data_IF_567165274026
#
_entry.id   IF_567165274026
#
_cell.length_a   1.000
_cell.length_b   1.000
_cell.length_c   1.000
_cell.angle_alpha   90.00
_cell.angle_beta   90.00
_cell.angle_gamma   90.00
#
_symmetry.space_group_name_H-M   'P 1'
#
loop_
_entity.id
_entity.type
_entity.pdbx_description
1 polymer ?
#
# COMPACT_ATOMS: atom_id res chain seq x y z
N UNK A 1 -2.33 28.42 6.87
CA UNK A 1 -2.94 28.71 8.07
C UNK A 1 -4.18 26.99 8.20
N UNK A 2 -4.71 26.77 7.97
CA UNK A 2 -5.35 25.72 7.73
C UNK A 2 -4.16 24.40 8.22
N UNK A 3 -3.50 24.26 7.65
CA UNK A 3 -2.10 23.19 7.32
C UNK A 3 -1.13 23.36 8.68
N UNK A 4 -0.39 24.17 8.80
CA UNK A 4 0.71 24.66 9.77
C UNK A 4 0.02 24.30 11.30
N UNK A 5 -1.30 25.43 11.67
CA UNK A 5 -1.56 25.68 13.13
C UNK A 5 -2.07 24.31 13.47
N UNK A 6 -2.33 22.96 12.70
CA UNK A 6 -2.80 21.92 13.49
C UNK A 6 -1.43 21.14 13.67
N UNK A 7 0.15 21.10 12.76
CA UNK A 7 0.68 20.87 12.81
C UNK A 7 1.68 21.37 14.56
N UNK A 8 1.14 22.66 14.92
CA UNK A 8 2.26 22.98 15.83
C UNK A 8 1.43 22.78 17.09
N UNK A 9 -0.11 22.95 17.25
CA UNK A 9 -0.79 21.78 17.93
C UNK A 9 -0.50 20.57 18.19
N UNK A 10 -0.26 20.17 17.30
CA UNK A 10 0.00 18.76 17.88
C UNK A 10 1.65 18.48 18.51
N UNK A 11 2.58 19.38 17.96
CA UNK A 11 3.44 19.36 18.70
C UNK A 11 3.62 19.95 20.28
N UNK A 12 2.79 20.95 20.87
CA UNK A 12 2.39 21.43 21.78
C UNK A 12 2.12 20.16 22.65
N UNK A 13 0.71 19.43 21.91
CA UNK A 13 0.05 18.40 22.95
C UNK A 13 0.74 17.48 23.34
N UNK A 14 2.10 16.73 22.86
CA UNK A 14 2.60 15.66 22.96
C UNK A 14 3.46 16.46 24.32
N UNK A 15 3.61 17.21 24.34
CA UNK A 15 4.28 17.96 25.97
C UNK A 15 3.24 17.66 26.73
N UNK A 16 2.02 17.18 26.71
CA UNK A 16 1.03 16.78 28.15
C UNK A 16 0.25 16.04 27.78
N UNK A 17 -0.40 15.82 28.79
CA UNK A 17 -1.07 14.47 29.39
C UNK A 17 -2.26 14.47 28.82
N UNK A 18 -2.52 15.54 27.85
CA UNK A 18 -4.20 15.92 27.33
C UNK A 18 -5.01 14.32 26.74
N UNK A 19 -5.86 13.51 26.75
CA UNK A 19 -6.39 12.22 26.29
C UNK A 19 -7.03 12.87 25.42
N UNK A 20 -7.59 14.02 24.97
CA UNK A 20 -8.67 14.69 24.00
C UNK A 20 -10.28 14.36 24.86
N UNK A 21 -10.19 14.02 25.57
CA UNK A 21 -11.85 14.04 26.25
C UNK A 21 -11.49 14.37 27.27
N UNK A 22 -11.19 15.11 28.13
CA UNK A 22 -11.15 15.53 29.91
C UNK A 22 -10.55 17.03 28.83
N UNK A 23 -11.66 18.46 29.52
CA UNK A 23 -10.92 19.31 29.14
C UNK A 23 -9.47 20.34 29.88
N UNK A 24 -9.39 19.41 31.08
CA UNK A 24 -8.11 19.76 31.70
C UNK A 24 -7.14 18.67 31.39
N UNK A 25 -5.73 19.63 31.31
CA UNK A 25 -4.50 18.94 30.38
C UNK A 25 -3.42 19.69 31.72
N UNK A 26 -2.41 18.82 32.12
CA UNK A 26 -1.23 19.26 32.55
C UNK A 26 -0.09 19.18 31.26
N UNK A 27 0.95 20.14 31.68
CA UNK A 27 2.60 19.65 31.25
C UNK A 27 2.98 19.13 31.60
N UNK A 28 3.89 18.31 30.88
CA UNK A 28 4.05 16.80 31.50
C UNK A 28 5.70 16.50 30.87
N UNK A 29 6.30 17.86 30.05
CA UNK A 29 7.63 17.86 29.43
C UNK A 29 7.90 16.79 28.68
N UNK A 30 8.86 16.13 28.32
CA UNK A 30 9.44 15.00 27.82
C UNK A 30 9.36 13.50 28.11
N UNK A 31 8.07 13.32 29.42
CA UNK A 31 7.58 12.33 29.33
C UNK A 31 7.19 11.31 28.46
N UNK A 32 6.48 12.09 27.79
CA UNK A 32 5.56 11.00 26.74
C UNK A 32 6.81 10.23 25.35
N UNK A 33 7.83 11.33 25.53
CA UNK A 33 9.05 11.21 24.48
C UNK A 33 9.38 9.76 25.07
N UNK A 34 10.38 10.31 26.03
CA UNK A 34 10.79 9.20 26.80
C UNK A 34 9.76 7.81 27.27
N UNK A 35 8.41 7.66 27.02
CA UNK A 35 8.00 6.65 27.29
C UNK A 35 7.73 5.63 26.16
N UNK A 36 7.94 6.83 24.67
CA UNK A 36 8.12 6.07 23.92
C UNK A 36 9.38 5.50 23.32
N UNK A 37 10.40 6.66 23.35
CA UNK A 37 11.43 5.80 23.09
C UNK A 37 12.27 5.09 23.74
N UNK A 38 12.12 5.16 25.40
CA UNK A 38 13.35 4.52 26.29
C UNK A 38 12.37 3.72 27.21
N UNK A 39 10.64 3.73 27.10
CA UNK A 39 9.85 3.30 27.84
C UNK A 39 9.62 2.12 27.69
N UNK A 40 8.19 1.52 28.27
CA UNK A 40 7.57 0.31 27.75
C UNK A 40 6.78 0.59 26.16
N UNK A 41 6.52 1.74 25.53
CA UNK A 41 6.14 2.23 24.31
C UNK A 41 7.18 1.92 23.06
N UNK A 42 8.03 1.89 23.73
CA UNK A 42 9.16 1.47 22.66
C UNK A 42 9.14 0.61 21.90
N UNK A 43 8.93 -0.90 22.28
CA UNK A 43 8.80 -2.34 21.89
C UNK A 43 7.59 -1.88 20.72
N UNK A 44 6.56 -0.93 20.72
CA UNK A 44 5.06 -0.85 20.30
C UNK A 44 5.58 0.00 18.41
N UNK A 45 6.14 1.06 19.04
CA UNK A 45 7.05 2.01 18.00
C UNK A 45 8.29 1.48 17.31
N UNK A 46 9.50 0.96 17.68
CA UNK A 46 10.13 0.14 16.74
C UNK A 46 9.14 -1.14 15.92
N UNK A 47 8.24 -2.32 16.36
CA UNK A 47 7.19 -2.75 15.77
C UNK A 47 6.31 -2.34 14.88
N UNK A 48 5.80 -1.50 14.98
CA UNK A 48 5.53 -0.29 14.58
C UNK A 48 6.07 0.00 12.71
N UNK A 49 7.57 0.57 13.05
CA UNK A 49 7.78 1.78 12.32
C UNK A 49 8.53 0.24 11.17
N UNK A 50 8.64 -0.93 11.66
CA UNK A 50 9.25 -1.93 11.27
C UNK A 50 8.35 -2.60 10.40
N UNK A 51 7.15 -2.48 10.69
CA UNK A 51 5.82 -3.44 9.72
C UNK A 51 5.26 -2.07 8.90
N UNK A 52 5.30 -0.93 9.13
CA UNK A 52 4.95 0.34 8.28
C UNK A 52 6.41 0.17 7.02
N UNK A 53 7.43 0.09 7.23
CA UNK A 53 8.68 -0.17 6.18
C UNK A 53 8.71 -1.01 5.84
N UNK A 54 8.21 -2.35 6.08
CA UNK A 54 8.15 -3.64 5.41
C UNK A 54 6.58 -3.72 4.28
N UNK A 55 5.49 -2.92 4.87
CA UNK A 55 4.44 -2.31 4.36
C UNK A 55 4.72 -1.72 3.11
N UNK A 56 5.88 -0.44 3.19
CA UNK A 56 5.73 0.51 2.18
C UNK A 56 6.93 -0.09 1.16
N UNK A 57 7.61 -1.29 1.68
CA UNK A 57 8.02 -2.08 1.03
C UNK A 57 7.63 -2.60 -0.65
N UNK A 58 7.06 -3.25 0.56
CA UNK A 58 5.92 -4.45 -0.54
C UNK A 58 5.05 -3.33 -2.05
N UNK A 59 4.27 -1.92 -1.20
CA UNK A 59 3.62 -1.17 -1.97
C UNK A 59 4.08 -0.52 -3.00
N UNK A 60 5.47 0.06 -2.44
CA UNK A 60 6.27 0.24 -3.98
C UNK A 60 6.99 -1.20 -5.00
N UNK A 61 7.12 -1.93 -4.12
CA UNK A 61 7.22 -3.07 -5.43
C UNK A 61 6.31 -3.18 -6.48
N UNK A 62 5.17 -3.78 -5.68
CA UNK A 62 4.18 -3.66 -6.50
C UNK A 62 3.00 -2.56 -7.04
N UNK A 63 3.45 -1.17 -6.99
CA UNK A 63 3.58 -0.60 -7.64
C UNK A 63 4.79 0.34 -8.71
N UNK A 64 5.57 -0.08 -8.99
CA UNK A 64 7.08 0.48 -9.71
C UNK A 64 6.81 -0.96 -10.42
N UNK A 65 7.76 -1.95 -9.81
CA UNK A 65 7.41 -3.50 -10.55
C UNK A 65 6.51 -3.98 -11.52
N UNK A 66 5.21 -4.17 -10.93
CA UNK A 66 4.13 -4.49 -11.11
C UNK A 66 3.45 -3.94 -12.27
N UNK A 67 3.48 -2.30 -11.73
CA UNK A 67 2.83 -1.11 -12.99
C UNK A 67 3.69 -1.31 -13.95
N UNK A 68 5.28 -1.13 -13.89
CA UNK A 68 6.03 -1.29 -15.27
C UNK A 68 5.88 -2.51 -15.68
N UNK A 69 5.59 -3.83 -15.48
CA UNK A 69 5.49 -5.25 -16.28
C UNK A 69 4.16 -4.93 -16.70
N UNK A 70 2.87 -4.25 -16.44
CA UNK A 70 1.93 -4.47 -17.00
C UNK A 70 1.80 -2.88 -18.15
N UNK A 71 2.26 -1.39 -18.15
CA UNK A 71 2.76 -0.76 -18.70
C UNK A 71 3.37 -1.29 -20.05
N UNK A 72 4.36 -2.28 -19.88
CA UNK A 72 4.74 -2.91 -20.87
C UNK A 72 4.23 -3.99 -21.83
N UNK A 73 3.36 -4.58 -20.98
CA UNK A 73 2.34 -5.67 -21.82
C UNK A 73 1.23 -5.05 -22.53
N UNK A 74 0.84 -3.49 -21.83
CA UNK A 74 -0.23 -3.28 -22.35
C UNK A 74 0.07 -1.72 -23.67
N UNK A 75 1.59 -1.38 -23.60
CA UNK A 75 1.71 -0.70 -24.32
C UNK A 75 1.45 -0.41 -26.14
N UNK A 76 0.47 -1.01 -26.24
CA UNK A 76 -0.45 -1.37 -27.83
C UNK A 76 -1.09 -0.92 -27.76
N UNK A 77 -1.71 0.47 -28.39
CA UNK A 77 -2.53 1.26 -29.20
C UNK A 77 -3.74 0.51 -29.70
N UNK A 78 -4.59 -0.44 -29.00
CA UNK A 78 -5.51 -1.11 -29.75
C UNK A 78 -6.92 -0.95 -28.65
N UNK A 79 -7.88 -0.89 -29.37
CA UNK A 79 -9.01 -1.07 -28.57
C UNK A 79 -9.44 -1.78 -27.46
N UNK A 80 -8.90 -3.34 -27.77
CA UNK A 80 -8.73 -4.38 -26.61
C UNK A 80 -7.97 -4.19 -25.60
N UNK A 81 -7.09 -3.49 -25.32
CA UNK A 81 -5.74 -3.04 -24.64
C UNK A 81 -6.63 -1.46 -24.11
N UNK A 82 -7.03 -0.50 -24.83
CA UNK A 82 -7.85 0.50 -23.72
C UNK A 82 -8.34 -0.38 -22.82
N UNK A 83 -9.78 -0.77 -23.14
CA UNK A 83 -10.80 -1.36 -22.22
C UNK A 83 -9.86 -1.94 -21.28
N UNK A 84 -9.11 -3.12 -21.53
CA UNK A 84 -8.05 -3.69 -20.20
C UNK A 84 -7.28 -2.68 -19.49
N UNK A 85 -6.60 -1.43 -19.87
CA UNK A 85 -6.36 -0.98 -18.96
C UNK A 85 -7.35 0.22 -18.39
N UNK A 86 -8.71 0.14 -18.59
CA UNK A 86 -9.45 0.92 -18.05
C UNK A 86 -9.67 0.01 -16.71
N UNK A 87 -9.93 -1.59 -16.95
CA UNK A 87 -10.43 -2.45 -15.79
C UNK A 87 -9.06 -2.58 -14.80
N UNK A 88 -7.98 -2.33 -15.27
CA UNK A 88 -6.74 -2.53 -14.17
C UNK A 88 -6.87 -1.45 -13.51
N UNK A 89 -7.31 -0.32 -14.14
CA UNK A 89 -7.18 1.06 -13.40
C UNK A 89 -8.73 1.27 -12.49
N UNK A 90 -9.63 1.34 -13.46
CA UNK A 90 -10.79 1.37 -11.90
C UNK A 90 -10.87 0.99 -10.44
N UNK A 91 -9.80 -0.53 -10.41
CA UNK A 91 -10.01 -0.68 -8.80
C UNK A 91 -9.72 0.86 -8.21
N UNK A 92 -8.49 2.13 -8.45
CA UNK A 92 -7.96 2.88 -7.72
C UNK A 92 -9.03 3.54 -6.98
N UNK A 93 -10.14 3.90 -7.83
CA UNK A 93 -11.85 4.93 -7.30
C UNK A 93 -11.78 3.59 -6.61
N UNK A 94 -12.43 2.98 -6.46
CA UNK A 94 -13.11 1.93 -5.34
C UNK A 94 -12.68 2.54 -3.88
N UNK A 95 -13.78 2.79 -2.97
CA UNK A 95 -13.52 3.14 -1.65
C UNK A 95 -13.44 2.19 -0.85
N UNK A 96 -11.67 2.40 -0.53
CA UNK A 96 -11.16 1.69 0.58
C UNK A 96 -11.58 1.04 1.70
N UNK A 97 -12.95 1.60 2.31
CA UNK A 97 -13.67 0.70 3.32
C UNK A 97 -14.45 -0.17 2.31
N UNK A 98 -14.92 -0.11 1.38
CA UNK A 98 -15.94 -0.93 0.15
C UNK A 98 -15.28 -2.16 -0.55
N UNK A 99 -13.50 -1.47 -0.68
CA UNK A 99 -12.75 -2.73 -1.12
C UNK A 99 -12.21 -3.83 0.49
N UNK A 100 -12.28 -3.09 1.54
CA UNK A 100 -11.94 -3.88 2.47
C UNK A 100 -12.70 -4.72 2.99
N UNK A 101 -14.35 -4.95 2.58
CA UNK A 101 -14.95 -5.56 2.96
C UNK A 101 -15.49 -6.85 2.32
N UNK A 102 -14.97 -6.50 0.64
CA UNK A 102 -15.08 -7.40 -0.46
C UNK A 102 -13.25 -8.87 -0.13
N UNK A 103 -12.63 -7.91 0.58
CA UNK A 103 -11.57 -8.26 0.73
C UNK A 103 -11.77 -9.67 1.82
N UNK A 104 -12.22 -8.92 3.08
CA UNK A 104 -12.47 -9.87 4.27
C UNK A 104 -13.42 -10.87 3.82
N UNK A 105 -14.60 -11.06 2.91
CA UNK A 105 -14.86 -11.84 2.59
C UNK A 105 -13.82 -13.00 1.44
N UNK A 106 -13.61 -12.74 0.53
CA UNK A 106 -12.53 -12.99 -0.07
C UNK A 106 -11.51 -14.02 0.45
N UNK A 107 -11.14 -13.42 1.82
CA UNK A 107 -9.98 -13.86 2.41
C UNK A 107 -10.15 -14.72 3.78
N UNK A 108 -11.78 -15.15 3.63
CA UNK A 108 -12.32 -16.02 4.95
C UNK A 108 -11.84 -16.66 4.89
N UNK A 109 -11.77 -17.47 6.34
CA UNK A 109 -10.76 -18.52 6.36
C UNK A 109 -11.77 -20.28 6.47
N UNK A 110 -13.06 -19.76 6.36
CA UNK A 110 -13.79 -20.72 6.02
C UNK A 110 -14.30 -20.76 4.91
N UNK A 111 -14.77 -19.98 4.03
CA UNK A 111 -15.74 -19.87 2.94
C UNK A 111 -15.67 -19.15 1.94
N UNK A 112 -13.86 -18.23 2.39
CA UNK A 112 -13.11 -17.58 1.18
C UNK A 112 -12.73 -18.00 -0.02
N UNK A 113 -12.89 -17.14 -0.68
CA UNK A 113 -13.04 -17.72 -2.32
C UNK A 113 -11.51 -18.07 -2.59
N UNK A 114 -10.95 -17.53 -1.50
CA UNK A 114 -9.06 -17.68 -2.32
C UNK A 114 -8.58 -19.15 -1.70
N UNK A 115 -9.15 -19.27 -0.55
CA UNK A 115 -8.87 -20.96 0.23
C UNK A 115 -9.74 -21.96 -0.77
N UNK A 116 -11.03 -21.48 -1.34
CA UNK A 116 -11.68 -22.11 -2.12
C UNK A 116 -10.97 -22.84 -3.14
N UNK A 117 -10.09 -21.45 -3.98
CA UNK A 117 -9.27 -22.07 -4.74
C UNK A 117 -7.78 -22.78 -4.58
N UNK A 118 -7.41 -22.63 -3.35
CA UNK A 118 -6.45 -22.89 -2.93
C UNK A 118 -6.95 -24.95 -2.83
N UNK A 119 -7.95 -24.99 -2.34
CA UNK A 119 -8.36 -26.42 -1.93
C UNK A 119 -8.49 -27.53 -3.35
N UNK A 120 -9.05 -26.40 -4.12
CA UNK A 120 -9.09 -27.17 -5.90
C UNK A 120 -7.76 -27.93 -5.95
N UNK A 121 -6.81 -27.50 -5.96
CA UNK A 121 -5.26 -27.43 -5.93
C UNK A 121 -4.59 -28.47 -5.36
N UNK A 122 -5.65 -28.98 -4.39
CA UNK A 122 -4.76 -29.66 -2.92
C UNK A 122 -3.92 -28.89 -2.09
N UNK A 123 -4.28 -27.54 -2.21
CA UNK A 123 -3.38 -26.71 -1.21
C UNK A 123 -4.22 -26.74 0.22
N UNK A 124 -3.60 -27.00 1.62
CA UNK A 124 -4.53 -26.14 2.62
C UNK A 124 -5.18 -25.34 2.91
N UNK A 125 -6.26 -24.89 3.34
CA UNK A 125 -6.89 -23.47 3.41
C UNK A 125 -5.55 -22.81 4.55
N UNK A 126 -5.55 -21.67 4.52
CA UNK A 126 -4.70 -20.43 5.13
C UNK A 126 -5.61 -19.24 5.63
N UNK A 127 -5.09 -19.28 6.86
CA UNK A 127 -5.81 -18.07 7.64
C UNK A 127 -5.06 -16.95 7.22
N UNK A 128 -5.24 -16.25 6.46
CA UNK A 128 -5.20 -15.14 5.87
C UNK A 128 -4.71 -13.64 6.61
N UNK A 129 -5.98 -13.62 7.87
CA UNK A 129 -6.22 -12.33 8.24
C UNK A 129 -5.79 -12.42 9.86
N UNK A 130 -5.92 -13.75 10.51
CA UNK A 130 -5.49 -13.62 12.21
C UNK A 130 -3.76 -14.26 12.13
N UNK A 131 -3.28 -14.51 11.30
CA UNK A 131 -1.88 -14.91 11.34
C UNK A 131 -0.87 -13.97 10.87
N UNK A 132 0.24 -13.86 11.88
CA UNK A 132 1.12 -12.53 11.55
C UNK A 132 1.90 -12.22 11.03
N UNK A 133 2.36 -13.54 9.78
CA UNK A 133 2.95 -14.41 8.86
C UNK A 133 2.48 -14.22 7.75
N UNK A 134 0.78 -14.05 7.30
CA UNK A 134 0.18 -13.85 6.49
C UNK A 134 -0.66 -12.19 6.63
N UNK A 135 -1.11 -11.99 8.01
CA UNK A 135 -1.56 -10.48 7.54
C UNK A 135 -1.10 -9.47 6.73
N UNK A 136 0.32 -9.27 6.87
CA UNK A 136 1.52 -8.44 6.14
C UNK A 136 0.91 -9.02 4.39
N UNK A 137 1.38 -10.31 3.85
CA UNK A 137 0.77 -10.42 2.38
C UNK A 137 -0.61 -9.87 2.22
N UNK A 138 -1.57 -10.21 2.94
CA UNK A 138 -3.31 -9.91 2.75
C UNK A 138 -3.65 -8.09 2.33
N UNK A 139 -3.03 -7.59 3.22
CA UNK A 139 -3.31 -5.92 3.22
C UNK A 139 -2.52 -5.82 1.96
N UNK A 140 -0.65 -5.93 1.52
CA UNK A 140 -0.53 -5.94 0.18
C UNK A 140 -1.28 -6.52 -0.86
N UNK A 141 -1.94 -7.35 -0.92
CA UNK A 141 -3.08 -7.79 -1.56
C UNK A 141 -4.07 -7.23 -1.59
N UNK A 142 -4.77 -6.40 -1.35
CA UNK A 142 -6.10 -5.37 -1.40
C UNK A 142 -5.41 -3.55 -1.71
N UNK A 143 -4.28 -3.65 -1.39
CA UNK A 143 -3.53 -2.22 -1.82
C UNK A 143 -2.87 -2.50 -2.98
N UNK A 144 -2.14 -3.59 -3.23
CA UNK A 144 -1.52 -3.72 -4.85
C UNK A 144 -2.54 -4.01 -5.65
N UNK A 145 -3.37 -4.44 -5.82
CA UNK A 145 -4.77 -5.01 -6.70
C UNK A 145 -5.48 -2.99 -6.67
N UNK A 146 -5.43 -2.33 -5.46
CA UNK A 146 -5.77 -1.13 -5.82
C UNK A 146 -4.77 0.09 -6.68
N UNK A 147 -3.28 -0.62 -6.50
CA UNK A 147 -2.58 0.64 -6.93
C UNK A 147 -1.21 0.52 -7.95
N UNK A 148 -1.66 -0.69 -8.58
CA UNK A 148 -1.03 -1.57 -9.89
C UNK A 148 -1.25 -0.89 -11.33
N UNK A 149 -2.58 -0.48 -11.38
CA UNK A 149 -3.01 0.57 -12.35
C UNK A 149 -2.71 1.89 -12.49
N UNK A 150 -2.46 2.14 -11.16
CA UNK A 150 -1.93 3.76 -11.18
C UNK A 150 -0.73 3.81 -11.74
N UNK A 151 0.43 2.67 -11.22
CA UNK A 151 1.65 2.52 -11.67
C UNK A 151 1.71 2.40 -13.03
N UNK A 152 0.57 1.41 -13.71
CA UNK A 152 1.19 1.29 -15.11
C UNK A 152 0.20 2.77 -15.60
N UNK A 153 -0.24 3.37 -15.62
CA UNK A 153 -0.64 4.31 -16.12
C UNK A 153 0.22 5.65 -15.88
N UNK A 154 1.01 5.68 -14.71
CA UNK A 154 1.78 6.77 -15.05
C UNK A 154 3.07 6.37 -16.37
N UNK A 155 3.24 5.24 -15.87
CA UNK A 155 4.72 4.75 -16.67
C UNK A 155 3.90 4.12 -18.05
N UNK A 156 2.96 4.22 -18.62
CA UNK A 156 2.02 4.21 -19.79
C UNK A 156 2.26 5.67 -20.59
N UNK A 157 1.75 6.45 -20.00
CA UNK A 157 2.09 7.97 -19.92
C UNK A 157 3.19 8.41 -20.15
N UNK A 158 4.63 7.88 -19.53
CA UNK A 158 5.30 8.68 -19.80
C UNK A 158 6.59 7.71 -20.87
N UNK A 159 6.19 6.00 -21.37
CA UNK A 159 6.55 5.85 -22.16
C UNK A 159 6.02 6.16 -23.44
N UNK A 160 4.84 7.00 -23.63
CA UNK A 160 4.19 7.28 -24.62
C UNK A 160 5.21 8.71 -25.28
N UNK A 161 5.75 9.21 -24.33
CA UNK A 161 6.48 10.86 -24.54
C UNK A 161 7.98 10.67 -24.94
N UNK A 162 8.18 9.35 -25.39
CA UNK A 162 9.66 8.54 -25.98
C UNK A 162 9.75 8.60 -27.13
N UNK A 163 10.26 9.22 -28.17
CA UNK A 163 10.67 9.36 -29.40
C UNK A 163 11.04 7.80 -29.68
N UNK A 164 10.02 7.56 -30.57
CA UNK A 164 9.94 6.21 -31.69
C UNK A 164 11.83 6.43 -32.50
N UNK A 165 12.38 7.44 -32.60
CA UNK A 165 13.59 7.57 -33.38
C UNK A 165 15.14 6.68 -32.15
N UNK A 166 14.74 6.67 -30.98
CA UNK A 166 15.56 5.99 -30.31
C UNK A 166 15.34 4.55 -30.23
N UNK A 167 14.66 4.11 -30.48
CA UNK A 167 14.20 2.58 -30.77
C UNK A 167 14.13 2.09 -32.45
N UNK A 168 14.14 3.28 -33.15
CA UNK A 168 14.95 2.65 -34.52
C UNK A 168 16.07 2.87 -34.75
N UNK A 169 16.81 3.55 -34.29
CA UNK A 169 18.36 3.94 -34.21
C UNK A 169 18.86 2.99 -33.47
N UNK A 170 18.37 2.11 -32.61
CA UNK A 170 18.84 0.76 -31.42
C UNK A 170 18.38 -0.40 -32.57
N UNK A 171 17.09 0.12 -33.65
CA UNK A 171 17.34 -1.73 -34.27
C UNK A 171 18.24 -1.52 -35.21
N UNK A 172 18.87 -0.42 -35.65
CA UNK A 172 19.68 -0.39 -36.98
C UNK A 172 21.27 -1.38 -35.96
N UNK A 173 21.36 -0.88 -35.01
CA UNK A 173 22.43 -0.87 -34.42
C UNK A 173 22.11 -2.65 -34.07
N UNK A 174 21.40 -3.36 -34.40
CA UNK A 174 20.64 -4.80 -33.95
C UNK A 174 20.93 -5.05 -32.50
N UNK A 175 20.19 -3.85 -31.59
CA UNK A 175 19.56 -3.89 -30.55
C UNK A 175 18.49 -4.93 -30.51
N UNK A 176 18.55 -5.84 -29.05
CA UNK A 176 17.08 -6.71 -28.41
C UNK A 176 15.86 -6.02 -28.26
N UNK A 177 15.38 -6.31 -27.84
CA UNK A 177 14.35 -6.43 -26.80
C UNK A 177 14.41 -5.83 -25.26
N UNK A 178 15.04 -6.44 -25.02
CA UNK A 178 15.97 -6.59 -24.02
C UNK A 178 16.71 -5.26 -23.60
N UNK A 179 17.62 -5.41 -24.48
CA UNK A 179 18.56 -4.24 -24.60
C UNK A 179 18.20 -3.01 -24.96
N UNK A 180 16.92 -3.22 -25.84
CA UNK A 180 16.54 -1.39 -25.96
C UNK A 180 15.50 -0.99 -24.49
N UNK A 181 15.04 -2.22 -23.68
CA UNK A 181 14.65 -1.79 -22.20
C UNK A 181 15.30 -1.02 -21.48
N UNK A 182 16.39 -1.94 -21.15
CA UNK A 182 17.41 -1.60 -20.00
C UNK A 182 18.19 -0.29 -20.98
N UNK A 183 18.26 0.02 -21.60
CA UNK A 183 19.47 1.09 -22.45
C UNK A 183 18.75 2.18 -22.91
N UNK A 184 17.70 1.98 -23.02
CA UNK A 184 16.51 2.97 -23.56
C UNK A 184 15.51 3.94 -23.04
N UNK A 185 14.17 2.55 -22.76
CA UNK A 185 13.15 2.82 -21.94
C UNK A 185 13.68 3.16 -20.56
N UNK A 186 14.09 2.05 -19.50
CA UNK A 186 14.43 2.40 -18.42
C UNK A 186 15.00 3.15 -17.60
N UNK A 187 16.47 3.92 -18.40
CA UNK A 187 17.18 5.02 -18.22
C UNK A 187 15.69 6.42 -18.53
N UNK A 188 15.16 6.26 -19.24
CA UNK A 188 14.42 7.66 -19.90
C UNK A 188 13.38 7.56 -18.96
N UNK A 189 12.62 6.37 -18.37
CA UNK A 189 11.69 6.58 -17.67
C UNK A 189 12.07 6.50 -16.06
N UNK A 190 13.17 7.14 -15.49
CA UNK A 190 14.24 7.45 -14.20
C UNK A 190 13.45 8.80 -13.19
N UNK A 191 13.19 9.13 -13.90
CA UNK A 191 12.34 10.69 -13.42
C UNK A 191 11.23 10.20 -13.16
N UNK A 192 10.18 9.49 -14.08
CA UNK A 192 8.50 8.89 -13.92
C UNK A 192 9.04 7.93 -12.38
N UNK A 193 10.08 7.26 -12.29
CA UNK A 193 9.95 6.02 -11.58
C UNK A 193 10.65 7.04 -10.27
N UNK A 194 11.44 7.62 -9.77
CA UNK A 194 11.38 8.69 -8.23
C UNK A 194 10.16 9.18 -8.28
N UNK A 195 9.72 9.87 -9.17
CA UNK A 195 8.40 10.40 -8.85
C UNK A 195 7.46 9.73 -8.19
N UNK A 196 7.14 8.03 -9.09
CA UNK A 196 6.35 6.95 -8.18
C UNK A 196 6.65 6.31 -6.90
N UNK A 197 8.10 6.87 -6.90
CA UNK A 197 8.91 6.06 -5.63
C UNK A 197 8.82 7.32 -3.99
N UNK A 198 8.78 7.74 -5.04
CA UNK A 198 8.17 9.48 -3.88
C UNK A 198 6.52 9.32 -3.25
N UNK A 199 6.43 9.44 -4.39
CA UNK A 199 4.07 9.67 -3.98
C UNK A 199 3.89 7.91 -3.67
N UNK A 200 4.38 7.01 -3.87
CA UNK A 200 3.90 5.55 -3.41
C UNK A 200 4.43 5.70 -1.91
N UNK A 201 5.68 5.75 -1.73
CA UNK A 201 6.33 5.81 -0.02
C UNK A 201 5.78 6.97 0.27
N UNK A 202 5.42 8.01 0.10
CA UNK A 202 4.60 8.90 1.06
C UNK A 202 3.12 8.37 1.37
N UNK A 203 2.49 7.94 0.25
CA UNK A 203 0.86 7.25 0.47
C UNK A 203 0.88 5.96 1.61
N UNK A 204 2.06 5.15 1.35
CA UNK A 204 2.02 4.23 2.28
C UNK A 204 2.74 4.30 3.69
N UNK A 205 3.07 5.62 3.46
CA UNK A 205 2.87 5.82 5.53
C UNK A 205 1.83 6.14 5.80
N UNK A 206 0.71 7.05 4.98
CA UNK A 206 -0.53 7.37 5.62
C UNK A 206 -1.83 5.98 5.69
N UNK A 207 -0.74 4.70 5.93
CA UNK A 207 -1.96 3.51 5.89
C UNK A 207 -2.61 2.75 6.58
N UNK A 208 -2.66 3.65 7.40
CA UNK A 208 -3.61 3.28 8.69
C UNK A 208 -4.99 2.70 8.37
N UNK A 209 -5.74 3.88 7.29
CA UNK A 209 -7.26 3.20 7.43
C UNK A 209 -7.34 2.03 6.66
N UNK A 210 -6.54 1.38 5.96
CA UNK A 210 -6.22 0.20 5.37
C UNK A 210 -6.08 -1.03 6.38
N UNK A 211 -5.47 -0.90 7.28
CA UNK A 211 -4.74 -1.84 8.40
C UNK A 211 -5.83 -2.04 9.35
N UNK A 212 -6.75 -0.73 9.85
CA UNK A 212 -7.58 -0.48 10.87
C UNK A 212 -8.62 -1.16 10.24
N UNK A 213 -8.79 -1.00 9.35
CA UNK A 213 -10.43 -1.51 8.30
C UNK A 213 -10.47 -3.60 8.47
N UNK A 214 -9.13 -3.73 8.53
CA UNK A 214 -9.12 -5.44 8.03
C UNK A 214 -8.92 -5.95 9.24
N UNK A 215 -8.04 -5.52 9.76
CA UNK A 215 -7.25 -5.80 11.41
C UNK A 215 -8.59 -5.30 12.53
N UNK A 216 -9.18 -4.26 12.35
CA UNK A 216 -10.07 -4.00 14.03
C UNK A 216 -11.55 -4.11 13.81
N UNK A 217 -11.94 -4.68 12.33
CA UNK A 217 -13.25 -5.82 12.37
C UNK A 217 -12.87 -6.74 12.79
N UNK A 218 -11.64 -7.40 12.78
CA UNK A 218 -11.46 -8.75 13.54
C UNK A 218 -11.18 -8.62 14.98
N UNK A 219 -10.48 -7.42 14.99
CA UNK A 219 -10.42 -7.35 17.24
C UNK A 219 -12.25 -7.82 17.52
N UNK A 220 -12.80 -7.18 16.76
CA UNK A 220 -14.75 -6.95 17.36
C UNK A 220 -14.73 -8.12 16.89
N UNK A 221 -14.75 -9.21 16.04
CA UNK A 221 -15.26 -10.42 15.94
C UNK A 221 -14.63 -11.26 16.82
N UNK A 222 -13.23 -10.86 17.04
CA UNK A 222 -12.77 -12.02 17.87
C UNK A 222 -12.71 -11.69 19.49
N UNK A 223 -13.39 -10.93 19.84
CA UNK A 223 -13.36 -10.45 21.30
C UNK A 223 -14.54 -10.29 22.16
N UNK A 224 -15.55 -11.29 21.74
CA UNK A 224 -17.36 -11.16 22.47
C UNK A 224 -16.99 -11.14 23.67
N UNK A 225 -15.90 -11.51 24.25
CA UNK A 225 -15.70 -12.11 25.95
C UNK A 225 -15.13 -10.79 27.13
N UNK A 226 -13.98 -9.70 26.34
CA UNK A 226 -13.98 -8.59 26.86
C UNK A 226 -14.59 -7.47 27.17
N UNK A 227 -16.02 -7.64 26.86
CA UNK A 227 -16.91 -6.35 27.39
C UNK A 227 -17.72 -7.02 28.79
N UNK A 228 -17.15 -7.65 29.87
CA UNK A 228 -18.07 -8.62 30.60
C UNK A 228 -16.90 -8.44 31.92
N UNK A 229 -15.83 -7.63 32.05
CA UNK A 229 -14.78 -7.32 32.97
C UNK A 229 -14.52 -6.07 33.16
N UNK A 230 -15.89 -4.85 32.55
CA UNK A 230 -15.81 -3.22 33.32
C UNK A 230 -17.64 -3.34 33.72
N UNK A 231 -17.75 -4.36 34.82
CA UNK A 231 -18.93 -3.73 35.29
C UNK A 231 -18.25 -3.66 37.15
#
# INVERSE_FOLDING_TARGET
MFTYYPIVKLVQISFTDWNLLNDTWKYVGLKNWQWLFAGSGAKYLWNSLKVTFLYSMGEILVTMVGGMLLALLFNRMTRSFGLMRAFVFVPKYVAMSSAAVVFLWILNTDSGVLNYLLQCIGLPAVDWLNQQSTALPSVLMLTGWRVIGYGMMIYLSAMMGISQEYYEAASLDGANGVQKFFRITLPLLSPTTLFLLVTTFLSSMKVFQSVDILTLSLIHISEPTRRVVIS
#
